data_IF_719152793528
#
_entry.id   IF_719152793528
#
_cell.length_a   1.000
_cell.length_b   1.000
_cell.length_c   1.000
_cell.angle_alpha   90.00
_cell.angle_beta   90.00
_cell.angle_gamma   90.00
#
_symmetry.space_group_name_H-M   'P 1'
#
loop_
_entity.id
_entity.type
_entity.pdbx_description
1 polymer ?
#
# COMPACT_ATOMS: atom_id res chain seq x y z
N UNK A 1 0.74 -36.13 28.80
CA UNK A 1 0.39 -34.74 27.99
C UNK A 1 0.95 -35.04 26.78
N UNK A 2 0.14 -35.51 25.41
CA UNK A 2 0.92 -35.47 24.19
C UNK A 2 0.76 -33.94 23.75
N UNK A 3 1.75 -33.72 23.42
CA UNK A 3 1.64 -32.08 23.06
C UNK A 3 1.29 -32.08 21.52
N UNK A 4 0.59 -30.93 21.61
CA UNK A 4 0.15 -30.95 19.46
C UNK A 4 1.29 -30.05 19.13
N UNK A 5 1.64 -30.04 17.50
CA UNK A 5 2.59 -29.36 16.94
C UNK A 5 2.26 -28.66 16.58
N UNK A 6 2.83 -27.24 16.28
CA UNK A 6 2.92 -26.02 15.10
C UNK A 6 3.83 -26.22 14.07
N UNK A 7 3.23 -26.40 12.79
CA UNK A 7 3.95 -26.55 11.42
C UNK A 7 4.15 -25.52 10.61
N UNK A 8 4.57 -24.66 10.08
CA UNK A 8 4.72 -23.80 9.07
C UNK A 8 5.10 -24.39 7.83
N UNK A 9 4.37 -24.60 7.12
CA UNK A 9 4.52 -25.08 5.90
C UNK A 9 4.58 -23.87 4.44
N UNK A 10 6.13 -23.86 3.96
CA UNK A 10 6.24 -23.14 2.87
C UNK A 10 6.31 -23.80 1.74
N UNK A 11 5.84 -23.59 1.01
CA UNK A 11 5.06 -23.65 -0.33
C UNK A 11 5.74 -23.03 -1.27
N UNK A 12 6.46 -23.56 -2.26
CA UNK A 12 7.38 -22.49 -3.65
C UNK A 12 6.45 -21.68 -3.40
N UNK A 13 7.34 -20.44 -3.41
CA UNK A 13 6.61 -18.83 -3.84
C UNK A 13 6.11 -18.79 -5.63
N UNK A 14 4.90 -18.82 -5.70
CA UNK A 14 4.39 -18.06 -6.76
C UNK A 14 4.18 -16.56 -6.37
N UNK A 15 4.90 -15.73 -7.29
CA UNK A 15 4.92 -14.04 -6.99
C UNK A 15 3.95 -13.30 -7.05
N UNK A 16 2.62 -14.02 -7.29
CA UNK A 16 1.22 -13.14 -7.22
C UNK A 16 0.47 -13.60 -6.30
N UNK A 17 0.64 -14.83 -5.67
CA UNK A 17 -0.14 -15.61 -4.44
C UNK A 17 0.90 -16.32 -3.64
N UNK A 18 1.35 -15.74 -3.10
CA UNK A 18 2.24 -15.80 -1.73
C UNK A 18 1.00 -16.81 -0.51
N UNK A 19 0.94 -17.35 -0.14
CA UNK A 19 -0.14 -18.75 0.63
C UNK A 19 0.96 -19.34 0.92
N UNK A 20 0.91 -18.89 2.64
CA UNK A 20 1.49 -19.60 3.89
C UNK A 20 0.46 -20.46 4.25
N UNK A 21 0.81 -21.86 4.11
CA UNK A 21 -0.28 -23.00 4.57
C UNK A 21 0.05 -22.92 6.22
N UNK A 22 -0.82 -23.01 7.19
CA UNK A 22 -0.70 -23.21 8.94
C UNK A 22 -1.24 -24.62 8.61
N UNK A 23 -0.78 -25.83 9.10
CA UNK A 23 -1.31 -27.26 9.23
C UNK A 23 -0.73 -27.25 11.11
N UNK A 24 -1.55 -28.21 11.51
CA UNK A 24 -2.49 -28.84 12.60
C UNK A 24 -1.82 -30.11 12.84
N UNK A 25 -0.96 -30.55 13.50
CA UNK A 25 -0.52 -32.15 13.85
C UNK A 25 -0.72 -32.68 15.20
N UNK A 26 -1.49 -34.17 15.07
CA UNK A 26 -0.78 -34.48 16.66
C UNK A 26 0.29 -34.69 16.95
N UNK A 27 0.27 -35.35 18.68
CA UNK A 27 2.20 -36.01 19.20
C UNK A 27 2.45 -36.76 17.96
N UNK A 28 1.54 -37.18 16.83
CA UNK A 28 2.34 -38.87 16.07
C UNK A 28 2.89 -37.97 14.43
N UNK A 29 2.64 -36.53 14.47
CA UNK A 29 2.81 -36.02 12.99
C UNK A 29 1.48 -36.25 11.83
N UNK A 30 0.46 -36.81 12.54
CA UNK A 30 -0.54 -36.75 11.56
C UNK A 30 -1.35 -35.41 11.32
N UNK A 31 -1.82 -34.90 10.42
CA UNK A 31 -2.74 -34.34 10.59
C UNK A 31 -3.87 -34.01 11.46
N UNK A 32 -4.28 -32.94 12.20
CA UNK A 32 -5.20 -32.84 13.07
C UNK A 32 -7.04 -32.67 12.61
N UNK A 33 -7.30 -34.18 11.73
CA UNK A 33 -9.17 -34.13 12.28
C UNK A 33 -9.19 -33.33 12.77
N UNK A 34 -10.17 -31.91 12.16
CA UNK A 34 -11.09 -30.84 13.04
C UNK A 34 -12.39 -31.54 12.38
N UNK A 35 -13.23 -32.35 10.84
CA UNK A 35 -13.96 -32.86 10.71
C UNK A 35 -15.32 -33.76 12.03
N UNK A 36 -14.58 -34.00 12.73
CA UNK A 36 -15.13 -35.34 13.60
C UNK A 36 -15.80 -34.56 14.92
N UNK A 37 -15.76 -33.04 14.84
CA UNK A 37 -16.45 -32.75 16.16
C UNK A 37 -15.37 -32.80 17.94
N UNK A 38 -14.78 -33.32 17.57
CA UNK A 38 -13.79 -33.56 19.14
C UNK A 38 -12.85 -32.18 19.56
N UNK A 39 -11.92 -31.87 18.36
CA UNK A 39 -11.10 -30.78 18.46
C UNK A 39 -11.83 -29.67 17.62
N UNK A 40 -12.46 -28.45 18.20
CA UNK A 40 -12.81 -27.11 17.08
C UNK A 40 -12.16 -26.05 17.84
N UNK A 41 -11.83 -25.45 16.63
CA UNK A 41 -11.43 -23.96 16.50
C UNK A 41 -12.35 -23.07 17.22
N UNK A 42 -12.62 -22.16 18.39
CA UNK A 42 -13.49 -21.79 19.05
C UNK A 42 -13.34 -20.62 18.89
N UNK A 43 -12.36 -19.87 18.71
CA UNK A 43 -11.74 -18.41 18.43
C UNK A 43 -10.67 -18.57 17.50
N UNK A 44 -10.65 -17.26 15.96
CA UNK A 44 -9.29 -17.14 16.07
C UNK A 44 -9.47 -15.38 15.87
N UNK A 45 -8.50 -15.17 16.95
CA UNK A 45 -7.98 -13.72 17.16
C UNK A 45 -6.79 -12.93 15.71
N UNK A 46 -7.50 -12.42 15.31
CA UNK A 46 -6.45 -11.53 13.93
C UNK A 46 -5.77 -10.40 14.88
N UNK A 47 -4.74 -9.73 15.17
CA UNK A 47 -3.85 -8.09 15.77
C UNK A 47 -3.35 -8.06 14.58
N UNK A 48 -3.65 -6.63 14.50
CA UNK A 48 -2.52 -5.52 13.71
C UNK A 48 -3.55 -5.77 11.74
N UNK A 49 -4.30 -6.16 12.00
CA UNK A 49 -5.14 -5.42 10.36
C UNK A 49 -4.76 -3.64 10.05
N UNK A 50 -4.43 -3.55 8.98
CA UNK A 50 -3.95 -2.52 7.90
C UNK A 50 -5.35 -1.52 8.65
N UNK A 51 -5.20 -0.30 8.76
CA UNK A 51 -6.10 0.64 8.88
C UNK A 51 -7.15 1.24 7.61
N UNK A 52 -8.38 0.84 7.51
CA UNK A 52 -9.36 1.01 6.70
C UNK A 52 -10.83 0.76 6.82
N UNK A 53 -11.69 0.01 6.24
CA UNK A 53 -12.58 -0.49 6.47
C UNK A 53 -12.83 -1.34 7.51
N UNK A 54 -14.07 -1.46 8.31
CA UNK A 54 -14.32 -2.33 9.73
C UNK A 54 -13.67 -3.91 8.71
N UNK A 55 -12.89 -4.34 9.14
CA UNK A 55 -12.68 -5.77 8.84
C UNK A 55 -13.48 -6.66 8.34
N UNK A 56 -13.90 -7.73 7.81
CA UNK A 56 -14.99 -8.49 7.42
C UNK A 56 -14.49 -9.81 7.75
N UNK A 57 -15.17 -11.02 8.71
CA UNK A 57 -14.87 -12.52 8.74
C UNK A 57 -16.27 -13.17 8.38
N UNK A 58 -15.73 -13.99 7.60
CA UNK A 58 -16.73 -14.80 6.80
C UNK A 58 -16.56 -16.58 7.03
N UNK A 59 -17.38 -16.87 7.28
CA UNK A 59 -17.08 -18.77 7.40
C UNK A 59 -18.25 -19.21 6.77
N UNK A 60 -17.57 -19.56 5.68
CA UNK A 60 -18.21 -20.23 4.71
C UNK A 60 -17.92 -21.68 4.00
N UNK A 61 -18.54 -22.70 3.68
CA UNK A 61 -18.08 -23.88 3.51
C UNK A 61 -16.74 -24.43 4.34
N UNK A 62 -16.52 -23.90 5.16
CA UNK A 62 -15.51 -24.87 6.13
C UNK A 62 -14.07 -23.84 6.49
N UNK A 63 -14.25 -22.52 5.11
CA UNK A 63 -12.75 -21.46 5.55
C UNK A 63 -13.54 -20.36 6.48
N UNK A 64 -12.07 -20.03 6.61
CA UNK A 64 -12.68 -18.61 7.78
C UNK A 64 -11.93 -17.46 7.04
N UNK A 65 -12.47 -16.78 6.08
CA UNK A 65 -11.89 -15.82 5.33
C UNK A 65 -12.02 -14.29 6.59
N UNK A 66 -10.76 -13.79 6.21
CA UNK A 66 -10.24 -13.02 7.14
C UNK A 66 -10.15 -11.25 6.02
N UNK A 67 -11.26 -10.78 6.12
CA UNK A 67 -10.77 -9.47 4.79
C UNK A 67 -9.79 -8.50 5.37
N UNK A 68 -9.13 -8.00 4.81
CA UNK A 68 -8.62 -6.97 5.09
C UNK A 68 -8.66 -6.13 3.57
N UNK A 69 -9.52 -5.16 3.67
CA UNK A 69 -9.71 -4.09 3.00
C UNK A 69 -8.54 -3.41 2.57
N UNK A 70 -8.43 -2.69 0.89
CA UNK A 70 -7.35 -2.12 0.77
C UNK A 70 -7.65 -0.69 1.72
N UNK A 71 -6.83 -0.01 2.48
CA UNK A 71 -6.92 1.47 2.77
C UNK A 71 -7.68 2.39 1.65
N UNK A 72 -7.93 3.16 2.15
CA UNK A 72 -8.50 4.35 1.11
C UNK A 72 -7.35 5.04 0.30
N UNK A 73 -7.43 4.86 -1.01
CA UNK A 73 -6.85 5.69 -1.79
C UNK A 73 -6.39 7.30 -1.49
N UNK A 74 -4.93 7.37 -1.07
CA UNK A 74 -4.71 8.88 -1.17
C UNK A 74 -5.35 9.86 -1.42
N UNK A 75 -5.74 10.74 -0.98
CA UNK A 75 -6.49 12.13 -1.78
C UNK A 75 -4.98 12.53 -2.97
N UNK A 76 -5.44 12.74 -4.48
CA UNK A 76 -5.12 13.66 -5.60
C UNK A 76 -3.94 14.65 -4.72
N UNK A 77 -2.77 14.89 -5.50
CA UNK A 77 -1.53 15.40 -4.72
C UNK A 77 -2.06 16.76 -5.43
N UNK A 78 -1.78 18.49 -4.70
CA UNK A 78 -2.59 19.65 -5.65
C UNK A 78 -1.81 19.48 -7.26
N UNK A 79 -2.68 20.40 -7.88
CA UNK A 79 -2.04 20.71 -9.06
C UNK A 79 -0.75 21.33 -9.38
N UNK A 80 -0.09 21.22 -10.02
CA UNK A 80 1.63 21.46 -10.62
C UNK A 80 1.25 23.11 -11.08
N UNK A 81 2.49 23.98 -10.49
CA UNK A 81 2.09 25.05 -10.92
C UNK A 81 2.83 25.44 -12.46
N UNK A 82 2.00 25.91 -13.38
CA UNK A 82 3.25 25.66 -14.55
C UNK A 82 3.99 27.21 -15.34
N UNK A 83 4.76 27.29 -16.49
CA UNK A 83 4.85 28.77 -16.89
C UNK A 83 3.85 29.05 -17.40
N UNK A 84 3.00 30.28 -17.40
CA UNK A 84 1.99 30.88 -18.17
C UNK A 84 2.34 32.10 -19.15
N UNK A 85 3.82 32.61 -18.96
CA UNK A 85 4.29 33.79 -19.97
C UNK A 85 5.26 34.24 -19.35
N UNK A 86 6.37 34.32 -20.36
CA UNK A 86 7.55 35.27 -20.25
C UNK A 86 7.65 36.58 -21.06
N UNK A 87 8.18 37.89 -19.96
CA UNK A 87 8.50 38.50 -20.64
C UNK A 87 9.97 39.33 -20.53
N UNK A 88 10.22 39.42 -21.21
CA UNK A 88 12.08 39.49 -21.55
C UNK A 88 12.10 40.93 -21.65
N UNK A 89 12.76 41.79 -20.70
CA UNK A 89 13.65 43.19 -20.90
C UNK A 89 14.92 43.33 -22.15
N UNK A 90 14.88 43.83 -22.83
CA UNK A 90 16.01 44.18 -23.91
C UNK A 90 16.17 45.71 -23.24
N UNK A 91 17.77 45.70 -23.50
CA UNK A 91 18.35 47.28 -23.31
C UNK A 91 18.42 47.86 -25.16
N UNK A 92 18.69 48.93 -24.97
CA UNK A 92 18.97 50.22 -25.70
C UNK A 92 19.81 49.17 -26.80
N UNK A 93 20.69 48.28 -26.76
CA UNK A 93 21.24 47.51 -28.03
C UNK A 93 20.87 46.51 -28.60
N UNK A 94 19.52 45.91 -27.66
CA UNK A 94 18.65 44.67 -28.21
C UNK A 94 18.98 43.71 -27.37
N UNK A 95 20.01 43.63 -26.53
CA UNK A 95 20.43 42.77 -25.30
C UNK A 95 18.98 42.11 -24.78
N UNK A 96 19.26 41.26 -23.79
CA UNK A 96 18.53 40.64 -22.93
C UNK A 96 18.82 41.32 -21.92
N UNK A 97 18.41 41.98 -20.91
CA UNK A 97 18.96 42.20 -19.70
C UNK A 97 18.52 41.60 -18.34
N UNK A 98 16.96 40.85 -18.52
CA UNK A 98 16.44 40.30 -17.61
C UNK A 98 15.07 40.11 -18.33
N UNK A 99 13.96 39.57 -17.63
CA UNK A 99 12.55 39.43 -17.35
C UNK A 99 11.65 39.40 -16.30
N UNK A 100 10.68 38.51 -16.46
CA UNK A 100 9.49 37.93 -15.42
C UNK A 100 9.14 36.88 -16.25
N UNK A 101 9.42 35.63 -15.32
CA UNK A 101 7.91 34.85 -15.69
C UNK A 101 6.53 34.88 -14.39
N UNK A 102 5.51 34.80 -15.59
CA UNK A 102 4.83 34.42 -14.75
C UNK A 102 4.31 32.87 -14.87
N UNK A 103 3.42 32.51 -13.49
CA UNK A 103 3.65 31.12 -13.49
C UNK A 103 1.58 30.73 -13.19
N UNK A 104 1.35 30.12 -13.97
CA UNK A 104 -0.30 29.55 -14.11
C UNK A 104 -0.86 29.85 -12.86
N UNK A 105 -0.08 29.90 -11.79
CA UNK A 105 -1.06 30.66 -10.33
C UNK A 105 -0.71 32.32 -10.46
N UNK A 106 -0.66 32.71 -11.61
CA UNK A 106 -0.45 34.11 -11.66
C UNK A 106 0.43 34.79 -10.86
N UNK A 107 1.23 34.11 -10.30
CA UNK A 107 2.46 34.27 -8.98
C UNK A 107 4.07 34.80 -9.98
N UNK A 108 4.25 35.85 -9.83
CA UNK A 108 5.43 36.23 -11.21
C UNK A 108 7.25 35.56 -10.12
N UNK A 109 7.92 35.71 -11.23
CA UNK A 109 9.92 35.41 -10.62
C UNK A 109 10.12 35.89 -11.46
N UNK A 110 11.12 37.13 -10.95
CA UNK A 110 12.40 37.55 -11.45
C UNK A 110 13.48 36.58 -12.84
N UNK A 111 13.18 36.64 -13.86
CA UNK A 111 14.86 35.98 -14.71
C UNK A 111 15.57 37.02 -14.39
N UNK A 112 16.84 36.54 -13.84
CA UNK A 112 18.25 37.49 -13.41
C UNK A 112 18.91 37.11 -14.32
N UNK A 113 19.36 37.78 -15.99
CA UNK A 113 20.41 37.67 -17.01
C UNK A 113 22.12 37.40 -16.07
N UNK A 114 23.06 36.58 -16.20
CA UNK A 114 24.33 36.44 -15.61
C UNK A 114 25.14 35.99 -16.54
N UNK A 115 26.43 36.71 -16.82
CA UNK A 115 27.10 36.66 -17.78
C UNK A 115 27.90 35.64 -17.22
N UNK A 116 28.54 34.51 -18.13
CA UNK A 116 29.10 33.18 -17.72
C UNK A 116 30.72 33.37 -18.33
#
# INVERSE_FOLDING_TARGET
MTAAQFRTVQQPLDPTTAVGEIALFDADGNPLDLSGGGQKITSVKATALAAGTAPTATLANGVLTIGIPAGAKGAPGTAGVGVKSISLTKDTDGNITGGTVTKTDNSTTAITVTTA
#
